data_IF_769758174886
#
_entry.id   IF_769758174886
#
_cell.length_a   1.000
_cell.length_b   1.000
_cell.length_c   1.000
_cell.angle_alpha   90.00
_cell.angle_beta   90.00
_cell.angle_gamma   90.00
#
_symmetry.space_group_name_H-M   'P 1'
#
loop_
_entity.id
_entity.type
_entity.pdbx_description
1 polymer ?
#
# COMPACT_ATOMS: atom_id res chain seq x y z
N UNK A 1 9.29 -26.80 -16.76
CA UNK A 1 8.15 -25.41 -16.65
C UNK A 1 8.35 -24.72 -17.73
N UNK A 2 6.48 -24.18 -17.75
CA UNK A 2 5.87 -22.89 -18.83
C UNK A 2 6.17 -21.51 -18.24
N UNK A 3 6.70 -20.98 -18.58
CA UNK A 3 6.32 -19.30 -18.48
C UNK A 3 5.01 -18.80 -19.47
N UNK A 4 4.50 -17.55 -18.84
CA UNK A 4 3.55 -17.29 -19.69
C UNK A 4 3.44 -15.56 -19.49
N UNK A 5 3.59 -15.26 -20.39
CA UNK A 5 4.05 -13.53 -19.83
C UNK A 5 2.53 -13.06 -21.06
N UNK A 6 1.61 -11.77 -19.81
CA UNK A 6 0.75 -11.68 -20.83
C UNK A 6 0.83 -9.71 -20.22
N UNK A 7 0.09 -9.07 -21.16
CA UNK A 7 0.03 -7.47 -21.22
C UNK A 7 -1.36 -7.68 -20.04
N UNK A 8 -1.08 -6.63 -18.98
CA UNK A 8 -1.97 -5.85 -18.23
C UNK A 8 -3.17 -4.74 -19.13
N UNK A 9 -2.43 -4.38 -19.91
CA UNK A 9 -3.23 -2.87 -20.55
C UNK A 9 -2.76 -3.50 -22.05
N UNK A 10 -3.70 -2.31 -22.71
CA UNK A 10 -3.41 -2.78 -24.47
C UNK A 10 -1.95 -2.11 -24.53
N UNK A 11 -0.87 -2.25 -25.55
CA UNK A 11 0.49 -1.82 -25.53
C UNK A 11 0.43 -1.53 -27.24
N UNK A 12 0.73 -0.58 -27.88
CA UNK A 12 1.33 -0.65 -29.26
C UNK A 12 2.42 -1.03 -29.24
N UNK A 13 2.22 -0.93 -31.12
CA UNK A 13 3.59 -1.89 -32.05
C UNK A 13 4.98 -0.74 -31.43
N UNK A 14 6.16 -1.32 -31.07
CA UNK A 14 6.99 -0.56 -30.49
C UNK A 14 7.32 -0.15 -29.14
N UNK A 15 5.99 -0.34 -28.03
CA UNK A 15 6.26 0.35 -26.85
C UNK A 15 7.03 -0.69 -25.99
N UNK A 16 7.56 0.01 -25.39
CA UNK A 16 8.46 -0.84 -24.07
C UNK A 16 7.07 -1.78 -23.63
N UNK A 17 8.12 -3.03 -23.13
CA UNK A 17 7.20 -3.45 -22.19
C UNK A 17 7.51 -3.47 -20.82
N UNK A 18 7.26 -3.14 -19.22
CA UNK A 18 7.58 -3.11 -18.73
C UNK A 18 7.31 -4.05 -17.58
N UNK A 19 7.87 -4.79 -16.54
CA UNK A 19 7.68 -5.52 -15.54
C UNK A 19 8.09 -4.78 -14.39
N UNK A 20 7.34 -5.44 -13.10
CA UNK A 20 7.44 -5.01 -11.71
C UNK A 20 8.47 -5.76 -10.73
N UNK A 21 9.73 -5.76 -10.53
CA UNK A 21 10.54 -6.72 -9.56
C UNK A 21 10.47 -6.62 -8.17
N UNK A 22 9.60 -6.16 -7.87
CA UNK A 22 9.03 -5.97 -6.85
C UNK A 22 7.52 -5.58 -5.99
N UNK A 23 7.20 -5.92 -5.10
CA UNK A 23 5.59 -5.84 -4.47
C UNK A 23 5.11 -4.28 -5.21
N UNK A 24 3.58 -3.81 -5.85
CA UNK A 24 3.35 -2.81 -6.15
C UNK A 24 3.11 -2.04 -4.96
N UNK A 25 2.71 -2.20 -3.98
CA UNK A 25 2.33 -1.63 -2.34
C UNK A 25 3.64 -1.35 -1.78
N UNK A 26 4.66 -1.52 -2.11
CA UNK A 26 5.86 -0.91 -1.46
C UNK A 26 6.08 0.23 -1.78
N UNK A 27 6.50 1.38 -0.38
CA UNK A 27 6.57 2.93 -0.65
C UNK A 27 7.64 3.17 -1.31
N UNK A 28 7.41 3.94 -1.92
CA UNK A 28 8.60 4.81 -2.53
C UNK A 28 10.22 4.58 -1.73
N UNK A 29 10.15 4.96 -0.82
CA UNK A 29 11.49 4.65 0.01
C UNK A 29 11.82 3.49 0.00
N UNK A 30 10.64 2.28 0.58
CA UNK A 30 11.10 0.86 0.50
C UNK A 30 11.31 0.32 -0.51
N UNK A 31 11.07 0.81 -1.57
CA UNK A 31 10.63 0.16 -2.89
C UNK A 31 11.96 0.40 -3.47
N UNK A 32 12.76 1.52 -3.61
CA UNK A 32 13.86 1.82 -3.84
C UNK A 32 15.46 1.17 -3.15
N UNK A 33 14.91 0.81 -1.91
CA UNK A 33 15.97 0.42 -0.80
C UNK A 33 16.07 -0.85 -0.94
N UNK A 34 14.74 -1.68 -1.90
CA UNK A 34 15.02 -3.12 -2.13
C UNK A 34 14.98 -3.37 -3.47
N UNK A 35 15.32 -2.49 -4.24
CA UNK A 35 15.53 -2.39 -5.61
C UNK A 35 17.51 -2.02 -5.55
N UNK A 36 17.94 -1.38 -4.45
CA UNK A 36 18.97 -0.89 -4.93
C UNK A 36 19.93 -2.16 -4.45
N UNK A 37 19.31 -2.66 -3.14
CA UNK A 37 19.74 -4.15 -2.47
C UNK A 37 19.66 -4.99 -3.17
N UNK A 38 19.05 -5.65 -4.07
CA UNK A 38 18.41 -6.80 -4.49
C UNK A 38 18.67 -7.08 -6.14
N UNK A 39 18.52 -5.79 -6.40
CA UNK A 39 18.82 -5.84 -8.28
C UNK A 39 20.20 -4.65 -8.60
N UNK A 40 20.52 -3.75 -7.46
CA UNK A 40 21.63 -3.01 -7.70
C UNK A 40 21.89 -2.14 -8.69
N UNK A 41 20.41 -1.51 -8.75
CA UNK A 41 20.05 -0.13 -9.26
C UNK A 41 19.05 0.49 -8.34
N UNK A 42 19.11 1.73 -8.63
CA UNK A 42 18.41 2.81 -8.65
C UNK A 42 17.13 3.39 -8.76
N UNK A 43 15.60 3.10 -9.13
CA UNK A 43 14.70 3.19 -9.54
C UNK A 43 14.08 4.70 -9.64
N UNK A 44 13.81 5.33 -11.12
CA UNK A 44 13.42 6.60 -11.16
C UNK A 44 12.70 6.63 -11.89
N UNK A 45 11.77 5.60 -12.01
CA UNK A 45 10.64 5.77 -12.75
C UNK A 45 9.55 6.64 -12.44
N UNK A 46 8.77 7.13 -12.79
CA UNK A 46 7.64 8.25 -12.48
C UNK A 46 6.96 8.20 -11.49
N UNK A 47 7.06 6.78 -11.15
CA UNK A 47 6.22 6.95 -9.62
C UNK A 47 7.19 7.23 -8.55
N UNK A 48 8.40 6.91 -8.82
CA UNK A 48 9.57 6.89 -8.04
C UNK A 48 10.32 8.37 -7.63
N UNK A 49 9.92 9.04 -8.86
CA UNK A 49 10.32 10.51 -9.14
C UNK A 49 8.99 11.58 -8.28
N UNK A 50 7.63 11.31 -8.04
CA UNK A 50 6.98 11.61 -7.58
C UNK A 50 6.33 11.85 -6.24
N UNK A 51 6.65 12.72 -5.55
CA UNK A 51 6.73 12.74 -3.98
C UNK A 51 5.25 12.02 -3.65
N UNK A 52 3.96 12.44 -3.87
CA UNK A 52 2.63 11.43 -3.89
C UNK A 52 2.51 10.28 -4.58
N UNK A 53 3.82 9.39 -5.08
CA UNK A 53 3.73 8.48 -5.86
C UNK A 53 2.64 7.95 -7.11
N UNK A 54 2.23 9.05 -7.43
CA UNK A 54 1.09 9.28 -8.79
C UNK A 54 -0.14 9.59 -8.27
N UNK A 55 -0.06 10.24 -7.05
CA UNK A 55 -1.37 10.97 -6.48
C UNK A 55 -1.89 9.56 -5.63
N UNK A 56 -1.02 8.60 -5.67
CA UNK A 56 -1.51 7.02 -4.34
C UNK A 56 -1.46 7.30 -3.13
N UNK A 57 -0.33 8.03 -2.89
CA UNK A 57 0.14 8.31 -1.76
C UNK A 57 0.60 7.42 -0.69
N UNK A 58 1.06 6.29 -1.11
CA UNK A 58 1.95 4.97 -0.69
C UNK A 58 2.55 5.11 0.41
N UNK A 59 3.27 6.66 0.65
CA UNK A 59 4.56 6.75 1.53
C UNK A 59 4.41 7.89 2.25
N UNK A 60 2.88 8.60 1.89
CA UNK A 60 2.29 9.74 2.41
C UNK A 60 2.40 9.59 4.30
N UNK A 61 2.45 10.32 4.93
CA UNK A 61 2.41 10.45 6.72
C UNK A 61 1.33 11.76 6.41
N UNK A 62 0.50 11.21 7.84
CA UNK A 62 -0.29 12.53 8.25
C UNK A 62 0.42 13.59 9.49
N UNK A 63 0.55 14.78 8.92
CA UNK A 63 0.85 15.90 10.43
C UNK A 63 0.51 15.28 11.23
N UNK A 64 1.75 15.51 12.46
CA UNK A 64 1.31 15.04 13.94
C UNK A 64 0.42 17.21 14.23
N UNK A 65 0.87 18.10 13.54
CA UNK A 65 1.03 19.56 13.83
C UNK A 65 0.07 20.30 13.32
N UNK A 66 -0.54 19.88 12.35
CA UNK A 66 -2.32 20.77 11.88
C UNK A 66 -2.77 19.47 10.89
N UNK A 67 -4.11 19.58 10.38
CA UNK A 67 -5.05 19.20 10.02
C UNK A 67 -5.21 20.19 8.93
N UNK A 68 -5.62 19.71 7.78
CA UNK A 68 -4.80 18.34 7.04
C UNK A 68 -3.84 17.89 6.63
N UNK A 69 -2.98 18.60 7.08
CA UNK A 69 -1.36 18.60 6.77
C UNK A 69 -0.93 17.14 6.67
N UNK A 70 -0.02 16.86 5.17
CA UNK A 70 0.63 15.80 4.65
C UNK A 70 1.71 15.74 4.73
N UNK A 71 2.58 15.00 5.20
CA UNK A 71 4.19 15.11 5.26
C UNK A 71 4.66 14.33 4.15
N UNK A 72 5.45 14.38 3.04
CA UNK A 72 5.86 14.36 1.55
C UNK A 72 7.69 14.40 1.66
N UNK A 73 8.05 13.79 1.14
CA UNK A 73 9.43 13.80 1.02
C UNK A 73 10.05 15.11 -0.58
N UNK A 74 10.78 15.66 0.04
CA UNK A 74 11.26 16.89 -0.97
C UNK A 74 11.82 16.35 -2.21
N UNK A 75 12.81 15.15 -2.18
CA UNK A 75 13.05 14.37 -2.85
C UNK A 75 13.37 13.17 -2.92
N UNK A 76 12.67 12.53 -3.46
CA UNK A 76 11.82 10.61 -2.95
C UNK A 76 12.64 10.00 -3.78
N UNK A 77 13.82 10.63 -4.82
CA UNK A 77 15.01 9.83 -5.10
C UNK A 77 15.99 9.85 -4.30
N UNK A 78 16.09 10.74 -3.07
CA UNK A 78 17.28 10.84 -2.04
C UNK A 78 16.45 9.97 -1.02
N UNK A 79 17.58 9.21 -0.42
CA UNK A 79 16.42 8.63 0.71
C UNK A 79 17.09 9.28 2.06
N UNK A 80 17.80 10.32 1.52
CA UNK A 80 18.35 10.99 3.16
C UNK A 80 17.49 12.25 3.07
N UNK A 81 16.59 12.88 1.83
CA UNK A 81 15.80 13.64 1.81
C UNK A 81 14.98 14.44 3.07
N UNK A 82 14.50 15.48 3.21
CA UNK A 82 13.80 16.21 4.30
C UNK A 82 12.27 15.96 3.43
N UNK A 83 11.82 15.45 4.59
CA UNK A 83 10.23 15.06 4.91
C UNK A 83 9.19 16.23 5.54
N UNK A 84 8.49 17.20 4.29
CA UNK A 84 7.89 18.64 4.92
C UNK A 84 6.36 18.04 4.67
N UNK A 85 6.11 19.18 5.65
CA UNK A 85 4.41 18.78 5.62
C UNK A 85 4.05 20.26 4.40
N UNK A 86 2.86 19.75 4.28
CA UNK A 86 2.25 20.82 2.88
C UNK A 86 1.58 21.84 3.67
N UNK A 87 1.46 22.10 5.09
CA UNK A 87 0.39 22.55 5.29
C UNK A 87 0.74 23.59 6.81
N UNK A 88 2.26 23.76 7.34
CA UNK A 88 2.99 24.06 8.12
C UNK A 88 4.12 23.94 8.35
N UNK A 89 5.00 24.64 8.70
CA UNK A 89 6.82 24.27 8.69
C UNK A 89 7.41 23.18 9.38
N UNK A 90 6.52 21.99 9.93
CA UNK A 90 6.68 21.17 10.52
C UNK A 90 7.14 20.37 9.20
N UNK A 91 8.96 19.41 10.10
CA UNK A 91 9.61 18.86 9.15
C UNK A 91 10.43 17.54 9.66
N UNK A 92 10.77 16.35 8.96
CA UNK A 92 12.01 15.29 9.51
C UNK A 92 12.59 14.83 8.74
N UNK A 93 13.34 14.25 8.93
CA UNK A 93 14.58 13.39 8.25
C UNK A 93 13.96 12.32 7.38
N UNK A 94 14.45 11.71 6.33
CA UNK A 94 14.27 10.50 5.65
C UNK A 94 14.26 9.04 6.17
N UNK A 95 15.29 9.16 7.29
CA UNK A 95 16.27 7.98 8.18
C UNK A 95 14.39 8.29 9.51
N UNK A 96 14.41 9.22 10.20
CA UNK A 96 12.97 9.03 10.64
C UNK A 96 11.90 8.31 10.14
N UNK A 97 11.38 8.94 9.23
CA UNK A 97 10.34 8.12 8.33
C UNK A 97 10.99 6.88 7.86
N UNK A 98 11.70 6.20 7.92
CA UNK A 98 12.17 4.90 7.45
C UNK A 98 11.65 4.22 8.71
N UNK A 99 12.44 4.91 9.90
CA UNK A 99 12.37 4.18 11.16
C UNK A 99 10.40 3.92 11.64
N UNK A 100 9.90 5.13 11.50
CA UNK A 100 8.01 4.84 11.31
C UNK A 100 7.97 3.51 10.26
N UNK A 101 8.51 3.59 9.21
CA UNK A 101 8.14 2.32 8.32
C UNK A 101 7.95 1.13 8.76
N UNK A 102 9.54 0.95 9.29
CA UNK A 102 9.91 -0.22 10.39
C UNK A 102 9.53 -0.71 10.89
N UNK A 103 9.03 -0.02 12.02
CA UNK A 103 8.34 0.03 13.39
C UNK A 103 6.98 -0.99 12.81
N UNK A 104 5.90 -0.09 11.90
CA UNK A 104 4.80 -0.36 11.56
C UNK A 104 4.89 -2.16 10.45
N UNK A 105 5.74 -2.16 9.41
CA UNK A 105 6.70 -3.48 9.32
C UNK A 105 6.33 -4.29 10.23
N UNK A 106 7.41 -4.21 11.08
CA UNK A 106 7.58 -5.59 12.27
C UNK A 106 6.34 -5.55 12.93
N UNK A 107 5.20 -4.92 12.43
CA UNK A 107 4.01 -5.12 13.56
C UNK A 107 2.92 -6.00 12.65
N UNK A 108 3.20 -5.31 11.17
CA UNK A 108 2.42 -6.43 10.11
C UNK A 108 2.67 -7.83 10.06
N UNK A 109 3.96 -7.47 10.06
CA UNK A 109 4.55 -9.42 10.07
C UNK A 109 4.44 -9.60 11.48
N UNK A 110 3.88 -9.21 12.27
CA UNK A 110 3.55 -10.00 13.47
C UNK A 110 2.22 -10.99 13.68
N UNK A 111 1.49 -10.07 12.72
CA UNK A 111 -0.08 -10.74 11.95
C UNK A 111 -0.35 -11.15 10.62
N UNK A 112 0.82 -11.57 9.84
CA UNK A 112 0.92 -12.05 9.01
C UNK A 112 0.53 -13.59 9.25
N UNK A 113 0.98 -13.93 9.51
CA UNK A 113 1.11 -15.41 9.71
C UNK A 113 0.29 -16.14 11.08
N UNK A 114 -0.97 -14.90 11.75
CA UNK A 114 -2.01 -15.54 12.60
C UNK A 114 -3.20 -16.32 11.75
N UNK A 115 -3.51 -17.67 12.44
CA UNK A 115 -4.20 -18.29 11.79
C UNK A 115 -6.07 -17.54 11.20
N UNK A 116 -6.45 -18.42 10.20
CA UNK A 116 -7.64 -17.72 9.52
C UNK A 116 -8.76 -17.48 10.36
N UNK A 117 -8.93 -16.76 11.31
CA UNK A 117 -9.61 -16.94 12.34
C UNK A 117 -10.61 -15.52 13.24
N UNK A 118 -11.25 -14.98 13.71
CA UNK A 118 -11.37 -14.29 14.00
C UNK A 118 -10.79 -13.41 15.20
N UNK A 119 -9.92 -14.06 15.44
CA UNK A 119 -8.92 -13.39 15.99
C UNK A 119 -8.10 -12.48 14.73
N UNK A 120 -7.70 -13.05 13.84
CA UNK A 120 -7.06 -12.42 13.50
C UNK A 120 -7.42 -11.14 12.21
N UNK A 121 -8.92 -11.03 12.41
CA UNK A 121 -9.95 -10.02 11.59
C UNK A 121 -9.44 -9.14 12.35
N UNK A 122 -9.80 -9.25 14.26
CA UNK A 122 -9.97 -8.33 14.72
C UNK A 122 -8.26 -7.42 15.03
N UNK A 123 -7.00 -8.16 15.01
CA UNK A 123 -6.19 -7.82 14.92
C UNK A 123 -5.72 -6.70 13.75
N UNK A 124 -6.01 -7.36 12.79
CA UNK A 124 -6.45 -6.39 11.32
C UNK A 124 -6.67 -5.48 11.68
N UNK A 125 -7.77 -5.22 12.35
CA UNK A 125 -8.83 -4.05 12.46
C UNK A 125 -8.24 -3.23 13.75
N UNK A 126 -7.67 -3.91 14.62
CA UNK A 126 -6.75 -3.24 15.71
C UNK A 126 -5.58 -2.27 14.75
N UNK A 127 -4.93 -3.01 14.67
CA UNK A 127 -3.66 -2.13 13.48
C UNK A 127 -4.35 -1.11 12.49
N UNK A 128 -5.59 -1.59 11.63
CA UNK A 128 -5.52 -0.25 11.06
C UNK A 128 -6.24 1.06 11.81
N UNK A 129 -7.03 0.38 13.04
CA UNK A 129 -7.26 1.85 14.19
C UNK A 129 -6.42 2.70 14.28
N UNK A 130 -4.97 1.59 14.63
CA UNK A 130 -3.85 2.64 15.43
C UNK A 130 -3.22 3.92 14.23
N UNK A 131 -3.32 2.97 12.91
CA UNK A 131 -2.50 3.71 11.67
C UNK A 131 -3.36 4.86 10.98
N UNK A 132 -4.90 4.71 11.39
CA UNK A 132 -5.41 5.54 10.21
C UNK A 132 -5.21 7.25 10.73
N UNK A 133 -4.95 7.29 11.96
CA UNK A 133 -4.19 8.59 12.52
C UNK A 133 -2.99 9.12 11.70
N UNK A 134 -1.87 8.39 11.65
CA UNK A 134 -0.83 8.66 11.21
C UNK A 134 -0.72 8.46 9.87
N UNK A 135 -1.19 7.58 9.01
CA UNK A 135 -1.03 7.20 7.71
C UNK A 135 -2.36 7.50 6.43
N UNK A 136 -1.39 8.43 5.85
CA UNK A 136 -2.78 8.35 4.58
C UNK A 136 -3.70 7.92 4.74
N UNK A 137 -4.85 7.72 4.46
CA UNK A 137 -5.89 6.89 3.66
C UNK A 137 -5.26 5.74 2.68
N UNK A 138 -4.32 6.18 2.36
CA UNK A 138 -4.40 5.62 0.91
C UNK A 138 -2.96 5.17 1.10
N UNK A 139 -2.19 5.28 2.33
CA UNK A 139 -0.95 4.51 2.56
C UNK A 139 -0.64 3.30 2.06
N UNK A 140 0.46 2.28 1.92
CA UNK A 140 1.02 1.42 1.56
C UNK A 140 0.53 0.04 2.56
N UNK A 141 0.69 0.31 3.96
CA UNK A 141 0.33 -0.88 5.11
C UNK A 141 -1.33 -0.35 5.49
N UNK A 142 -2.15 0.60 5.27
CA UNK A 142 -3.25 0.82 5.40
C UNK A 142 -4.17 0.15 4.35
N UNK A 143 -3.19 0.22 2.79
CA UNK A 143 -4.14 -0.84 1.96
C UNK A 143 -3.72 -2.13 2.26
N UNK A 144 -2.34 -2.48 2.23
CA UNK A 144 -2.61 -4.17 2.84
C UNK A 144 -3.01 -4.53 3.67
N UNK A 145 -3.33 -3.69 5.29
CA UNK A 145 -4.11 -4.46 6.03
C UNK A 145 -5.52 -4.24 5.07
N UNK A 146 -6.67 -3.60 4.63
CA UNK A 146 -7.67 -3.40 3.72
C UNK A 146 -7.74 -4.88 3.05
N UNK A 147 -6.46 -4.87 1.93
CA UNK A 147 -6.34 -5.96 1.05
C UNK A 147 -6.64 -7.28 2.27
N UNK A 148 -6.39 -7.82 3.08
CA UNK A 148 -5.81 -8.78 4.17
C UNK A 148 -7.42 -8.83 4.66
N UNK A 149 -7.92 -7.95 5.47
CA UNK A 149 -9.64 -7.85 5.67
C UNK A 149 -10.28 -7.99 4.41
N UNK A 150 -10.62 -7.36 3.19
CA UNK A 150 -11.22 -7.67 2.21
C UNK A 150 -11.20 -8.98 1.94
N UNK A 151 -9.93 -10.06 2.53
CA UNK A 151 -9.89 -11.40 1.77
C UNK A 151 -10.42 -12.11 3.16
N UNK A 152 -10.62 -11.83 4.01
CA UNK A 152 -11.32 -12.42 5.21
C UNK A 152 -12.72 -12.20 5.65
N UNK A 153 -12.87 -11.20 5.51
CA UNK A 153 -14.31 -10.88 5.79
C UNK A 153 -15.46 -11.75 4.52
N UNK A 154 -16.52 -12.58 4.82
CA UNK A 154 -16.53 -13.25 4.61
C UNK A 154 -17.01 -14.96 4.32
N UNK A 155 -15.53 -15.08 4.58
CA UNK A 155 -14.99 -16.42 4.58
C UNK A 155 -14.06 -16.86 6.38
N UNK A 156 -14.36 -16.29 7.47
CA UNK A 156 -13.60 -17.07 8.16
C UNK A 156 -15.20 -16.94 9.03
N UNK A 157 -15.27 -18.09 10.08
CA UNK A 157 -16.30 -18.06 11.13
C UNK A 157 -15.97 -16.93 11.89
N UNK A 158 -17.64 -16.54 12.15
CA UNK A 158 -18.36 -15.42 12.94
C UNK A 158 -18.14 -14.37 11.65
N UNK A 159 -17.69 -14.12 11.17
CA UNK A 159 -17.45 -13.09 9.42
C UNK A 159 -17.86 -13.95 8.46
N UNK A 160 -18.26 -15.24 8.23
CA UNK A 160 -19.11 -15.68 6.99
C UNK A 160 -19.79 -14.79 6.45
N UNK A 161 -20.48 -14.89 5.24
CA UNK A 161 -21.11 -13.86 4.19
C UNK A 161 -22.63 -13.86 5.22
N UNK A 162 -22.96 -15.00 5.58
CA UNK A 162 -24.59 -15.03 5.94
C UNK A 162 -24.17 -14.78 7.75
N UNK A 163 -23.26 -14.35 8.29
CA UNK A 163 -23.40 -14.47 9.55
C UNK A 163 -22.60 -12.98 10.06
N UNK A 164 -22.49 -12.36 8.87
CA UNK A 164 -22.26 -11.01 9.27
C UNK A 164 -23.13 -9.82 9.30
N UNK A 165 -23.44 -8.77 10.13
CA UNK A 165 -24.29 -7.89 10.31
C UNK A 165 -24.09 -6.72 9.26
N UNK A 166 -24.58 -6.09 8.12
CA UNK A 166 -24.93 -5.38 7.03
C UNK A 166 -23.89 -4.07 7.21
N UNK A 167 -23.94 -3.39 8.70
CA UNK A 167 -22.69 -2.93 8.62
C UNK A 167 -21.14 -3.17 8.22
N UNK A 168 -20.96 -4.55 8.71
CA UNK A 168 -19.81 -5.10 8.14
C UNK A 168 -19.44 -5.81 6.66
N UNK A 169 -20.88 -6.03 6.11
CA UNK A 169 -20.56 -5.63 4.89
C UNK A 169 -20.73 -4.43 4.01
N UNK A 170 -21.22 -3.68 4.19
CA UNK A 170 -20.72 -2.11 4.18
C UNK A 170 -19.35 -1.93 4.41
N UNK A 171 -18.56 -1.90 5.26
CA UNK A 171 -17.59 -1.61 5.37
C UNK A 171 -16.36 -2.63 4.58
N UNK A 172 -17.08 -3.84 4.10
CA UNK A 172 -16.33 -4.79 3.41
C UNK A 172 -16.55 -4.32 1.98
N UNK A 173 -17.61 -3.59 0.99
CA UNK A 173 -17.83 -2.62 0.30
C UNK A 173 -16.80 -1.25 -0.11
N UNK A 174 -16.98 -0.22 1.21
CA UNK A 174 -15.41 0.32 1.35
C UNK A 174 -14.28 -0.10 0.90
N UNK A 175 -13.87 -1.02 1.87
CA UNK A 175 -12.78 -1.53 1.87
C UNK A 175 -12.44 -1.90 0.10
N UNK A 176 -13.14 -2.40 -0.08
CA UNK A 176 -12.95 -3.18 -1.87
C UNK A 176 -13.17 -1.30 -2.88
N UNK A 177 -13.69 -0.63 -2.30
CA UNK A 177 -13.40 0.78 -3.08
C UNK A 177 -12.36 1.28 -2.61
N UNK A 178 -12.00 1.79 -2.03
CA UNK A 178 -10.65 2.05 -1.44
C UNK A 178 -9.50 1.81 -2.30
N UNK A 179 -9.67 0.27 -2.08
CA UNK A 179 -8.38 -0.54 -2.70
C UNK A 179 -8.50 -0.15 -4.04
N UNK A 180 -9.11 -0.41 -4.62
CA UNK A 180 -9.31 -0.05 -6.17
C UNK A 180 -8.86 1.27 -6.68
N UNK A 181 -9.00 2.32 -6.04
CA UNK A 181 -8.72 3.60 -5.95
C UNK A 181 -6.78 3.80 -6.28
N UNK A 182 -6.34 3.05 -5.31
CA UNK A 182 -5.20 1.98 -5.37
C UNK A 182 -4.26 1.43 -6.58
N UNK A 183 -5.27 0.16 -6.99
CA UNK A 183 -5.28 -0.80 -7.94
C UNK A 183 -5.06 -0.15 -9.40
N UNK A 184 -6.00 0.86 -9.67
CA UNK A 184 -6.14 2.03 -11.16
C UNK A 184 -4.88 2.21 -11.20
N UNK A 185 -4.43 2.78 -10.47
CA UNK A 185 -2.82 3.73 -10.56
C UNK A 185 -1.50 2.49 -10.92
N UNK A 186 -1.94 1.68 -9.38
CA UNK A 186 -0.44 0.86 -9.61
C UNK A 186 -0.63 -0.47 -10.74
N UNK A 187 -1.48 -0.70 -10.50
CA UNK A 187 -1.90 -2.09 -10.79
C UNK A 187 -2.86 -2.37 -12.39
N UNK A 188 -2.74 -1.75 -13.04
CA UNK A 188 -4.58 -1.08 -14.17
C UNK A 188 -4.29 -2.43 -14.75
N UNK A 189 -5.82 -2.66 -15.28
CA UNK A 189 -6.15 -3.63 -15.94
C UNK A 189 -6.23 -4.94 -15.55
N UNK A 190 -5.64 -6.13 -15.75
CA UNK A 190 -6.06 -7.48 -15.70
C UNK A 190 -4.84 -8.27 -15.09
N UNK A 191 -5.15 -7.58 -13.52
CA UNK A 191 -3.91 -7.93 -12.31
C UNK A 191 -4.73 -8.46 -11.26
N UNK A 192 -3.63 -9.28 -10.51
CA UNK A 192 -4.15 -10.33 -9.45
C UNK A 192 -5.05 -9.32 -8.22
N UNK A 193 -4.22 -8.22 -7.64
CA UNK A 193 -4.76 -7.17 -6.88
C UNK A 193 -6.35 -7.17 -6.94
N UNK A 194 -6.92 -6.76 -8.09
CA UNK A 194 -8.01 -6.74 -8.73
C UNK A 194 -8.63 -7.94 -8.51
N UNK A 195 -8.22 -9.34 -8.59
CA UNK A 195 -9.09 -10.54 -8.65
C UNK A 195 -7.95 -11.43 -9.82
N UNK A 196 -8.55 -13.06 -9.11
CA UNK A 196 -8.04 -14.27 -9.97
C UNK A 196 -9.05 -13.73 -11.64
N UNK A 197 -8.22 -13.79 -13.02
CA UNK A 197 -8.91 -13.84 -13.79
C UNK A 197 -9.62 -15.79 -14.08
N UNK A 198 -10.33 -15.94 -14.33
CA UNK A 198 -11.11 -17.76 -14.73
C UNK A 198 -10.55 -17.40 -16.08
N UNK A 199 -9.57 -17.82 -16.85
CA UNK A 199 -9.33 -18.23 -18.55
C UNK A 199 -10.37 -19.73 -18.58
#
# INVERSE_FOLDING_TARGET
SRLTLRTTVPVQTGQELYTSYTHSLEPTLVRRENLARGKYFDCSCDRCKDPTELGTHLGTLKCNKCDPGLILSTNPLDPEAQWKCTHCEFSTGGGAVRRVLSVIQAEMDAIEWMPLDEQSVEARERLWRKYRSVLHPRHAFITCIRLSLSQLYGRVPGYRLDEMPDILHERKIEICKDLMMVADVLEPGLTRLRGKYRS
#
